data_IF_264859959066
#
_entry.id   IF_264859959066
#
_cell.length_a   1.000
_cell.length_b   1.000
_cell.length_c   1.000
_cell.angle_alpha   90.00
_cell.angle_beta   90.00
_cell.angle_gamma   90.00
#
_symmetry.space_group_name_H-M   'P 1'
#
loop_
_entity.id
_entity.type
_entity.pdbx_description
1 polymer ?
#
# COMPACT_ATOMS: atom_id res chain seq x y z
N UNK A 1 1.21 15.62 -18.02
CA UNK A 1 0.88 15.54 -15.89
C UNK A 1 2.11 15.20 -15.64
N UNK A 2 2.83 16.02 -14.63
CA UNK A 2 4.39 15.51 -14.22
C UNK A 2 3.81 14.02 -13.10
N UNK A 3 4.66 13.04 -13.55
CA UNK A 3 4.38 11.63 -12.78
C UNK A 3 6.33 11.26 -11.98
N UNK A 4 6.20 10.77 -11.20
CA UNK A 4 7.07 9.72 -10.44
C UNK A 4 6.50 8.16 -9.93
N UNK A 5 7.45 7.22 -10.00
CA UNK A 5 6.96 6.12 -9.76
C UNK A 5 8.60 5.95 -8.39
N UNK A 6 7.58 4.95 -7.41
CA UNK A 6 8.82 4.32 -6.69
C UNK A 6 8.35 3.06 -6.10
N UNK A 7 9.55 1.98 -6.65
CA UNK A 7 9.27 1.00 -6.26
C UNK A 7 10.17 0.68 -4.68
N UNK A 8 9.56 -0.55 -4.19
CA UNK A 8 10.04 -0.76 -2.83
C UNK A 8 11.76 -1.49 -3.11
N UNK A 9 11.54 -2.21 -4.09
CA UNK A 9 13.23 -2.68 -4.47
C UNK A 9 14.11 -2.69 -5.68
N UNK A 10 14.67 -2.77 -5.98
CA UNK A 10 15.62 -2.69 -7.48
C UNK A 10 15.07 -3.95 -8.27
N UNK A 11 14.56 -5.16 -7.50
CA UNK A 11 14.50 -6.32 -8.41
C UNK A 11 13.00 -6.08 -8.83
N UNK A 12 12.16 -5.23 -8.03
CA UNK A 12 10.84 -4.84 -9.01
C UNK A 12 10.86 -4.20 -9.56
N UNK A 13 11.87 -2.80 -9.91
CA UNK A 13 11.92 -1.70 -10.19
C UNK A 13 12.69 -2.21 -11.68
N UNK A 14 13.57 -2.54 -11.79
CA UNK A 14 14.48 -3.16 -12.82
C UNK A 14 13.73 -3.32 -14.14
N UNK A 15 12.71 -4.88 -14.29
CA UNK A 15 11.88 -4.66 -15.36
C UNK A 15 11.56 -3.32 -16.08
N UNK A 16 11.16 -2.41 -15.39
CA UNK A 16 9.83 -1.41 -15.59
C UNK A 16 11.00 -0.23 -16.18
N UNK A 17 12.44 -0.12 -15.44
CA UNK A 17 13.85 0.69 -15.60
C UNK A 17 13.95 0.50 -16.81
N UNK A 18 14.35 -0.92 -17.68
CA UNK A 18 14.56 -1.60 -18.76
C UNK A 18 13.74 -0.79 -20.03
N UNK A 19 12.30 -0.75 -19.87
CA UNK A 19 11.71 0.58 -20.72
C UNK A 19 12.10 1.15 -21.27
N UNK A 20 12.92 2.42 -20.40
CA UNK A 20 13.21 3.50 -20.45
C UNK A 20 12.20 4.42 -20.27
N UNK A 21 11.55 4.39 -19.27
CA UNK A 21 9.98 5.53 -18.83
C UNK A 21 10.44 6.81 -18.96
N UNK A 22 9.62 7.58 -19.68
CA UNK A 22 9.64 8.90 -19.17
C UNK A 22 9.90 9.51 -18.10
N UNK A 23 9.38 9.22 -17.14
CA UNK A 23 9.12 9.65 -16.11
C UNK A 23 10.19 9.15 -15.15
N UNK A 24 10.52 9.78 -13.76
CA UNK A 24 11.77 9.42 -12.71
C UNK A 24 10.80 8.17 -11.73
N UNK A 25 12.20 7.42 -12.35
CA UNK A 25 11.62 6.11 -11.50
C UNK A 25 12.79 6.26 -10.07
N UNK A 26 12.28 5.40 -8.52
CA UNK A 26 12.98 5.86 -7.58
C UNK A 26 12.90 4.21 -6.77
N UNK A 27 14.25 3.82 -6.44
CA UNK A 27 13.74 2.76 -5.29
C UNK A 27 13.76 3.32 -4.22
N UNK A 28 12.65 2.77 -3.07
CA UNK A 28 12.33 3.71 -1.74
C UNK A 28 13.06 3.30 -0.55
N UNK A 29 12.85 1.59 -0.95
CA UNK A 29 13.06 0.62 0.17
C UNK A 29 12.26 -0.25 0.99
N UNK A 30 12.30 -0.83 1.25
CA UNK A 30 11.14 -1.91 1.88
C UNK A 30 11.14 -1.44 3.61
N UNK A 31 9.51 -1.58 3.13
CA UNK A 31 8.46 -1.38 4.58
C UNK A 31 8.70 0.27 4.91
N UNK A 32 7.68 0.46 6.03
CA UNK A 32 6.88 1.72 6.16
C UNK A 32 8.08 3.31 6.21
N UNK A 33 8.90 2.21 7.30
CA UNK A 33 9.82 4.15 7.26
C UNK A 33 10.87 4.29 6.73
N UNK A 34 11.42 3.12 5.46
CA UNK A 34 12.01 3.86 4.16
C UNK A 34 11.43 4.01 2.98
N UNK A 35 10.07 3.78 2.83
CA UNK A 35 8.96 4.17 1.83
C UNK A 35 8.99 5.73 2.00
N UNK A 36 8.43 5.96 3.57
CA UNK A 36 7.72 7.35 3.90
C UNK A 36 8.86 8.15 3.57
N UNK A 37 10.45 8.00 4.44
CA UNK A 37 11.25 9.15 3.50
C UNK A 37 12.01 9.22 2.38
N UNK A 38 11.74 8.00 1.35
CA UNK A 38 11.91 8.38 0.11
C UNK A 38 10.57 8.68 -0.76
N UNK A 39 9.37 8.45 -0.22
CA UNK A 39 8.48 9.43 -0.55
C UNK A 39 8.14 10.93 -0.36
N UNK A 40 8.53 11.28 1.04
CA UNK A 40 9.28 12.72 1.03
C UNK A 40 10.53 13.22 0.50
N UNK A 41 11.71 12.99 0.19
CA UNK A 41 12.79 13.23 -0.32
C UNK A 41 12.47 12.90 -1.89
N UNK A 42 11.52 12.78 -2.16
CA UNK A 42 11.44 12.04 -4.32
C UNK A 42 10.51 13.28 -4.99
N UNK A 43 8.91 13.25 -3.87
CA UNK A 43 8.40 14.65 -3.83
C UNK A 43 8.41 16.08 -3.70
N UNK A 44 9.41 16.37 -2.39
CA UNK A 44 10.53 17.81 -2.65
C UNK A 44 11.09 17.85 -3.41
N UNK A 45 11.80 17.15 -4.06
CA UNK A 45 12.98 17.29 -4.98
C UNK A 45 11.89 17.38 -6.57
N UNK A 46 11.45 16.24 -6.76
CA UNK A 46 10.74 16.42 -8.27
C UNK A 46 9.40 17.26 -8.19
N UNK A 47 8.38 17.52 -7.19
CA UNK A 47 7.19 18.66 -7.45
C UNK A 47 6.90 17.67 -8.20
N UNK A 48 5.98 16.19 -8.42
CA UNK A 48 5.08 15.47 -9.15
C UNK A 48 3.68 16.24 -9.03
N UNK A 49 3.12 16.03 -9.32
CA UNK A 49 1.65 15.96 -9.57
C UNK A 49 1.11 14.95 -9.17
N UNK A 50 0.96 13.78 -9.48
CA UNK A 50 0.61 12.33 -9.23
C UNK A 50 2.46 11.23 -8.70
N UNK A 51 2.19 10.52 -7.80
CA UNK A 51 3.20 9.43 -7.34
C UNK A 51 2.74 8.28 -7.39
N UNK A 52 3.35 7.26 -8.10
CA UNK A 52 2.89 6.25 -8.27
C UNK A 52 3.70 5.10 -7.85
N UNK A 53 3.03 4.40 -6.78
CA UNK A 53 3.48 3.30 -5.50
C UNK A 53 3.58 1.78 -6.52
N UNK A 54 4.32 1.47 -7.24
CA UNK A 54 4.46 -0.09 -7.94
C UNK A 54 5.47 -0.68 -7.01
N UNK A 55 4.28 -1.95 -7.05
CA UNK A 55 5.39 -3.36 -6.44
C UNK A 55 4.38 -4.63 -6.34
N UNK A 56 5.09 -5.55 -5.77
CA UNK A 56 4.51 -6.92 -5.83
C UNK A 56 3.63 -6.93 -4.18
N UNK A 57 3.05 -7.92 -4.21
CA UNK A 57 1.84 -7.94 -3.19
C UNK A 57 1.38 -9.54 -3.18
N UNK A 58 1.02 -10.34 -1.75
CA UNK A 58 0.59 -11.28 -1.67
C UNK A 58 -1.07 -11.49 -1.58
N UNK A 59 -1.81 -12.05 -2.05
CA UNK A 59 -3.05 -12.10 -1.76
C UNK A 59 -3.68 -12.66 -0.69
N UNK A 60 -4.43 -12.07 0.12
CA UNK A 60 -4.82 -12.64 1.42
C UNK A 60 -6.12 -14.10 1.01
N UNK A 61 -6.88 -14.03 -0.05
CA UNK A 61 -7.62 -14.84 -0.94
C UNK A 61 -7.15 -15.33 -1.92
N UNK A 62 -8.07 -16.26 -2.48
CA UNK A 62 -7.75 -16.97 -3.77
C UNK A 62 -8.81 -15.81 -5.02
N UNK A 63 -9.24 -15.14 -4.72
CA UNK A 63 -10.08 -14.31 -5.77
C UNK A 63 -9.30 -13.60 -6.29
N UNK A 64 -7.85 -13.07 -6.28
CA UNK A 64 -6.74 -12.55 -7.45
C UNK A 64 -6.06 -13.97 -7.70
N UNK A 65 -5.69 -13.69 -8.50
CA UNK A 65 -4.75 -14.77 -9.32
C UNK A 65 -3.65 -14.61 -9.25
N UNK A 66 -2.47 -15.33 -9.10
CA UNK A 66 -1.08 -14.76 -9.17
C UNK A 66 -1.00 -14.24 -10.97
N UNK A 67 0.28 -13.13 -10.86
CA UNK A 67 0.30 -12.30 -11.92
C UNK A 67 -0.77 -11.09 -12.14
N UNK A 68 -2.10 -11.14 -11.70
CA UNK A 68 -2.77 -10.41 -11.65
C UNK A 68 -2.04 -8.94 -10.97
N UNK A 69 -2.77 -8.09 -11.77
CA UNK A 69 -2.20 -6.41 -11.35
C UNK A 69 -3.77 -6.09 -10.76
N UNK A 70 -3.47 -5.14 -9.82
CA UNK A 70 -4.32 -4.39 -8.93
C UNK A 70 -4.23 -3.15 -8.96
N UNK A 71 -5.46 -2.51 -8.13
CA UNK A 71 -5.01 -1.15 -8.09
C UNK A 71 -5.60 -1.18 -6.39
N UNK A 72 -4.56 -0.54 -5.58
CA UNK A 72 -4.50 -0.71 -4.12
C UNK A 72 -5.27 0.89 -4.03
N UNK A 73 -6.74 0.64 -3.52
CA UNK A 73 -7.84 1.90 -3.29
C UNK A 73 -7.26 2.42 -1.70
N UNK A 74 -7.62 1.30 -1.14
CA UNK A 74 -7.29 1.83 0.88
C UNK A 74 -6.27 0.77 1.37
N UNK A 75 -5.64 1.44 2.40
CA UNK A 75 -5.18 0.73 3.16
C UNK A 75 -5.04 0.71 4.43
N UNK A 76 -4.67 -0.49 5.37
CA UNK A 76 -4.91 -0.39 6.59
C UNK A 76 -3.72 -1.23 7.30
N UNK A 77 -3.22 -0.63 8.41
CA UNK A 77 -2.14 -1.18 9.08
C UNK A 77 -2.16 -2.29 9.38
N UNK A 78 -2.03 -3.79 9.61
CA UNK A 78 -2.27 -4.36 10.89
C UNK A 78 -1.40 -4.51 11.89
N UNK A 79 -2.01 -5.36 12.86
CA UNK A 79 -1.63 -5.13 14.34
C UNK A 79 -1.66 -4.19 15.08
N UNK A 80 -2.22 -3.24 14.92
CA UNK A 80 -2.61 -1.47 15.63
C UNK A 80 -4.44 -1.76 16.10
N UNK A 81 -3.99 -1.74 17.47
CA UNK A 81 -5.42 -2.08 17.85
C UNK A 81 -6.41 -0.33 17.85
N UNK A 82 -7.66 -1.53 17.78
CA UNK A 82 -8.92 -0.74 16.77
C UNK A 82 -8.87 0.77 17.07
N UNK A 83 -8.82 0.99 18.70
CA UNK A 83 -9.51 2.65 18.79
C UNK A 83 -8.26 3.24 17.76
N UNK A 84 -7.02 3.07 17.71
CA UNK A 84 -6.32 3.88 16.74
C UNK A 84 -6.05 3.20 15.54
N UNK A 85 -6.43 2.46 15.18
CA UNK A 85 -6.75 2.06 13.37
C UNK A 85 -7.03 3.35 12.41
N UNK A 86 -6.33 3.40 11.36
CA UNK A 86 -6.78 4.32 10.54
C UNK A 86 -6.77 3.45 9.51
N UNK A 87 -7.69 4.41 8.09
CA UNK A 87 -7.78 3.81 6.82
C UNK A 87 -7.06 5.00 5.88
N UNK A 88 -6.31 4.96 5.15
CA UNK A 88 -5.85 5.50 3.79
C UNK A 88 -6.30 5.63 3.11
N UNK A 89 -6.29 6.11 2.15
CA UNK A 89 -6.69 6.04 0.66
C UNK A 89 -5.99 6.92 -0.35
N UNK A 90 -5.84 5.83 -1.16
CA UNK A 90 -5.38 6.50 -2.66
C UNK A 90 -6.02 7.86 -3.34
N UNK A 91 -5.34 8.94 -3.70
CA UNK A 91 -6.16 10.00 -4.15
C UNK A 91 -5.81 10.29 -5.63
N UNK A 92 -5.36 9.68 -6.84
CA UNK A 92 -4.96 9.50 -7.76
C UNK A 92 -6.42 9.41 -8.63
N UNK A 93 -5.95 9.16 -9.89
CA UNK A 93 -6.93 9.08 -11.27
C UNK A 93 -7.22 7.47 -11.25
N UNK A 94 -8.51 6.86 -11.34
CA UNK A 94 -8.55 5.61 -11.30
C UNK A 94 -7.83 4.83 -13.08
N UNK A 95 -7.29 3.47 -12.58
CA UNK A 95 -6.28 3.34 -13.29
C UNK A 95 -7.09 1.93 -14.42
N UNK A 96 -8.63 1.80 -14.02
CA UNK A 96 -9.14 1.00 -15.02
C UNK A 96 -8.76 -0.33 -14.87
N UNK A 97 -8.36 -0.55 -13.42
CA UNK A 97 -7.17 -2.20 -12.58
C UNK A 97 -8.60 -2.71 -12.10
N UNK A 98 -8.61 -3.87 -11.44
CA UNK A 98 -9.48 -4.34 -10.61
C UNK A 98 -8.98 -3.39 -9.44
N UNK A 99 -10.06 -3.49 -8.09
CA UNK A 99 -9.45 -2.89 -7.30
C UNK A 99 -9.15 -3.57 -6.02
N UNK A 100 -8.51 -3.19 -5.16
CA UNK A 100 -8.40 -4.22 -3.81
C UNK A 100 -8.02 -3.56 -2.22
N UNK A 101 -8.41 -3.67 -1.58
CA UNK A 101 -8.04 -2.96 -0.48
C UNK A 101 -7.17 -3.28 -0.33
N UNK A 102 -5.83 -2.73 0.52
CA UNK A 102 -4.37 -3.21 0.89
C UNK A 102 -4.16 -2.77 2.53
N UNK A 103 -3.20 -4.45 3.39
CA UNK A 103 -2.64 -4.35 4.30
C UNK A 103 -1.11 -4.52 4.73
N UNK A 104 -1.21 -3.50 4.78
CA UNK A 104 0.76 -2.96 5.37
C UNK A 104 0.54 -3.80 6.63
N UNK A 105 1.71 -4.40 6.62
CA UNK A 105 2.41 -5.28 7.08
C UNK A 105 4.06 -5.23 8.30
N UNK A 106 4.42 -5.48 9.11
CA UNK A 106 5.79 -5.56 9.00
C UNK A 106 6.88 -6.76 8.84
N UNK A 107 6.35 -7.93 8.58
CA UNK A 107 6.04 -9.19 8.14
C UNK A 107 5.10 -9.66 7.36
N UNK A 108 5.86 -10.17 6.10
CA UNK A 108 4.52 -11.31 5.29
C UNK A 108 3.90 -12.47 5.98
N UNK A 109 2.69 -12.28 5.77
CA UNK A 109 2.01 -13.58 6.74
C UNK A 109 1.01 -12.54 7.80
N UNK A 110 1.44 -11.36 8.43
CA UNK A 110 0.94 -10.59 9.55
C UNK A 110 -0.09 -10.35 9.42
N UNK A 111 -0.56 -10.13 8.33
CA UNK A 111 -2.05 -9.89 7.44
C UNK A 111 -2.98 -10.71 7.42
N UNK A 112 -2.93 -12.08 7.49
CA UNK A 112 -3.79 -13.00 7.67
C UNK A 112 -4.04 -13.44 9.52
N UNK A 113 -2.88 -13.75 9.77
CA UNK A 113 -3.42 -13.32 11.43
C UNK A 113 -4.24 -12.32 12.36
N UNK A 114 -4.23 -11.02 11.65
CA UNK A 114 -4.90 -9.76 12.21
C UNK A 114 -6.34 -10.42 12.00
N UNK A 115 -6.95 -11.30 10.84
CA UNK A 115 -8.33 -11.63 10.57
C UNK A 115 -9.03 -12.41 11.76
N UNK A 116 -7.95 -13.51 12.39
CA UNK A 116 -8.51 -14.50 13.34
C UNK A 116 -8.24 -14.20 14.62
N UNK A 117 -8.92 -12.79 15.28
CA UNK A 117 -8.97 -12.50 17.16
C UNK A 117 -7.34 -12.91 17.74
N UNK A 118 -7.37 -12.31 18.67
CA UNK A 118 -6.32 -12.52 19.25
C UNK A 118 -6.63 -14.08 20.03
N UNK A 119 -5.62 -15.50 19.23
CA UNK A 119 -5.70 -16.37 19.74
C UNK A 119 -4.77 -16.36 21.35
N UNK A 120 -5.84 -16.79 22.29
CA UNK A 120 -5.84 -16.92 23.82
C UNK A 120 -4.01 -17.36 23.80
N UNK A 121 -3.03 -16.53 23.70
CA UNK A 121 -1.86 -16.90 24.46
C UNK A 121 -1.72 -18.15 25.59
N UNK A 122 -2.16 -19.36 25.52
CA UNK A 122 -1.28 -20.27 26.51
C UNK A 122 -0.17 -19.75 27.37
N UNK A 123 -0.59 -19.49 28.93
CA UNK A 123 0.53 -19.74 29.80
C UNK A 123 1.90 -20.32 29.29
N UNK A 124 2.86 -19.17 29.57
CA UNK A 124 4.67 -19.27 29.78
C UNK A 124 4.78 -17.90 31.17
N UNK A 125 4.99 -18.58 31.86
CA UNK A 125 5.85 -17.87 32.90
C UNK A 125 6.60 -16.68 33.18
N UNK A 126 5.85 -16.25 34.56
CA UNK A 126 6.28 -14.58 34.66
C UNK A 126 7.37 -14.47 34.67
N UNK A 127 7.96 -13.18 34.23
CA UNK A 127 8.97 -12.34 35.01
C UNK A 127 8.73 -11.50 35.06
N UNK A 128 8.41 -10.69 36.26
CA UNK A 128 8.09 -9.31 36.70
C UNK A 128 9.00 -8.04 36.31
N UNK A 129 8.89 -7.16 35.55
CA UNK A 129 9.42 -6.03 34.91
C UNK A 129 8.82 -5.35 35.61
N UNK A 130 9.81 -4.62 36.33
CA UNK A 130 9.70 -3.19 36.96
C UNK A 130 9.00 -1.93 36.28
N UNK A 131 8.13 -0.87 37.23
CA UNK A 131 7.97 0.08 37.30
C UNK A 131 8.71 0.58 36.35
N UNK A 132 8.81 1.21 35.07
CA UNK A 132 9.49 2.58 34.43
C UNK A 132 8.22 3.25 34.15
N UNK A 133 8.33 4.53 34.59
CA UNK A 133 7.55 5.54 35.32
C UNK A 133 7.23 6.41 33.67
N UNK A 134 6.01 6.37 33.12
CA UNK A 134 6.11 7.18 32.21
C UNK A 134 5.95 8.43 32.03
N UNK A 135 6.80 9.02 31.21
CA UNK A 135 7.06 10.56 31.12
C UNK A 135 6.19 11.34 30.83
N UNK A 136 5.99 12.25 31.44
CA UNK A 136 4.35 13.19 31.06
C UNK A 136 4.92 13.64 29.84
N UNK A 137 3.12 13.99 28.67
CA UNK A 137 3.39 14.05 27.22
C UNK A 137 4.04 16.23 27.41
N UNK A 138 4.97 15.95 25.89
CA UNK A 138 5.26 17.00 26.08
C UNK A 138 4.34 18.46 25.78
N UNK A 139 3.92 19.88 26.27
CA UNK A 139 2.96 20.48 25.43
C UNK A 139 3.89 21.27 24.38
N UNK A 140 2.26 20.56 23.32
CA UNK A 140 2.89 21.34 22.61
C UNK A 140 1.88 21.19 21.23
N UNK A 141 1.11 19.90 21.71
CA UNK A 141 -0.31 19.38 20.73
C UNK A 141 -1.15 19.68 21.10
N UNK A 142 -1.93 20.96 20.96
CA UNK A 142 -3.51 21.48 20.77
C UNK A 142 -4.44 20.92 20.52
N UNK A 143 -5.60 20.56 20.34
CA UNK A 143 -6.64 19.66 19.79
C UNK A 143 -7.68 20.62 18.93
N UNK A 144 -6.99 21.78 18.51
CA UNK A 144 -7.55 22.70 17.85
C UNK A 144 -6.96 22.30 15.88
N UNK A 145 -5.74 21.88 16.39
CA UNK A 145 -5.20 21.45 14.79
C UNK A 145 -6.27 20.18 13.64
N UNK A 146 -7.30 20.14 14.30
CA UNK A 146 -8.36 18.60 13.47
C UNK A 146 -9.59 19.63 12.62
N UNK A 147 -9.52 21.14 12.74
CA UNK A 147 -10.29 21.42 11.55
C UNK A 147 -9.74 21.64 10.21
N UNK A 148 -10.15 21.55 9.20
CA UNK A 148 -9.45 21.73 8.13
C UNK A 148 -9.21 21.36 7.16
N UNK A 149 -9.62 19.90 6.44
CA UNK A 149 -9.85 19.51 5.02
C UNK A 149 -11.00 18.46 4.98
N UNK A 150 -12.03 19.16 5.09
CA UNK A 150 -12.80 18.50 4.42
C UNK A 150 -12.82 18.13 2.71
N UNK A 151 -11.76 17.32 2.43
CA UNK A 151 -12.09 16.91 0.62
C UNK A 151 -13.45 16.77 0.48
N UNK A 152 -13.75 17.70 -0.65
CA UNK A 152 -15.27 17.74 -1.58
C UNK A 152 -15.20 16.10 -1.87
N UNK A 153 -16.53 15.37 -1.63
CA UNK A 153 -16.74 14.28 -1.87
C UNK A 153 -17.03 13.85 -3.15
N UNK A 154 -15.79 13.75 -4.28
CA UNK A 154 -16.42 13.11 -4.83
C UNK A 154 -16.07 11.97 -5.13
N UNK A 155 -17.31 10.91 -5.04
CA UNK A 155 -17.47 9.84 -4.86
C UNK A 155 -17.20 8.88 -5.82
N UNK A 156 -15.82 8.30 -6.50
CA UNK A 156 -15.85 7.24 -7.25
C UNK A 156 -16.89 6.89 -7.73
N UNK A 157 -17.47 6.83 -8.48
CA UNK A 157 -18.20 5.72 -9.33
C UNK A 157 -17.76 4.42 -9.88
N UNK A 158 -18.02 3.16 -9.10
CA UNK A 158 -17.70 2.14 -9.49
C UNK A 158 -17.81 1.78 -10.60
N UNK A 159 -17.05 1.54 -11.62
CA UNK A 159 -17.23 0.74 -13.01
C UNK A 159 -18.55 -0.16 -13.13
N UNK A 160 -19.25 -0.32 -13.55
CA UNK A 160 -20.05 -1.05 -13.93
C UNK A 160 -19.44 -2.82 -14.78
N UNK A 161 -18.77 -3.72 -14.25
CA UNK A 161 -17.88 -4.94 -14.91
C UNK A 161 -18.88 -6.30 -14.02
N UNK A 162 -19.40 -6.58 -15.26
CA UNK A 162 -19.99 -7.93 -15.05
C UNK A 162 -20.62 -8.92 -13.83
N UNK A 163 -22.00 -9.30 -13.94
CA UNK A 163 -22.94 -8.95 -12.94
C UNK A 163 -22.64 -10.82 -12.24
N UNK A 164 -21.39 -11.45 -12.20
CA UNK A 164 -21.46 -12.90 -11.84
C UNK A 164 -20.91 -13.07 -10.57
N UNK A 165 -20.24 -12.04 -9.58
CA UNK A 165 -20.26 -12.94 -8.66
C UNK A 165 -19.81 -11.22 -8.09
N UNK A 166 -20.65 -10.58 -7.22
CA UNK A 166 -20.47 -9.60 -6.42
C UNK A 166 -20.97 -9.28 -5.65
N UNK A 167 -20.85 -9.88 -3.99
CA UNK A 167 -21.54 -9.34 -3.03
C UNK A 167 -21.24 -7.58 -2.94
N UNK A 168 -22.15 -6.89 -2.89
CA UNK A 168 -22.16 -5.74 -2.72
C UNK A 168 -21.30 -5.51 -1.38
N UNK A 169 -19.84 -4.91 -1.85
CA UNK A 169 -18.87 -3.87 -1.16
C UNK A 169 -17.77 -4.47 -0.44
N UNK A 170 -17.40 -5.66 -1.09
CA UNK A 170 -16.54 -6.60 -0.71
C UNK A 170 -15.21 -6.23 -1.79
N UNK A 171 -14.11 -5.68 -1.09
CA UNK A 171 -12.73 -5.82 -1.80
C UNK A 171 -11.47 -7.14 -1.43
N UNK A 172 -11.19 -7.41 -2.32
CA UNK A 172 -10.27 -8.69 -2.43
C UNK A 172 -9.07 -8.02 -1.06
N UNK A 173 -8.47 -7.83 -0.53
CA UNK A 173 -7.45 -7.72 0.03
C UNK A 173 -5.76 -8.10 -0.43
N UNK A 174 -5.02 -7.11 -0.60
CA UNK A 174 -3.78 -7.61 -0.45
C UNK A 174 -2.85 -7.47 0.61
N UNK A 175 -2.02 -8.41 1.08
CA UNK A 175 -0.90 -8.21 1.55
C UNK A 175 0.60 -7.16 1.49
N UNK A 176 1.31 -6.14 1.67
CA UNK A 176 2.15 -5.31 1.35
C UNK A 176 2.64 -4.53 2.48
N UNK A 177 3.77 -4.35 2.12
CA UNK A 177 4.51 -3.76 3.48
C UNK A 177 4.82 -1.99 3.79
N UNK A 178 4.68 -1.53 2.72
CA UNK A 178 4.59 0.35 2.40
C UNK A 178 3.05 0.85 2.46
N UNK A 179 2.24 0.30 2.20
CA UNK A 179 1.32 1.11 1.16
C UNK A 179 0.23 2.60 2.20
N UNK A 180 0.31 1.91 3.54
CA UNK A 180 -0.38 2.86 4.64
C UNK A 180 0.77 4.03 4.96
N UNK A 181 1.71 3.83 4.77
CA UNK A 181 2.53 4.81 5.02
C UNK A 181 2.96 5.27 3.94
N UNK A 182 3.23 5.01 2.73
CA UNK A 182 3.25 5.92 1.71
C UNK A 182 1.88 6.74 1.35
N UNK A 183 0.97 6.16 1.29
CA UNK A 183 -0.88 6.97 1.18
C UNK A 183 -0.48 8.20 2.36
N UNK A 184 0.14 7.79 4.05
CA UNK A 184 -0.20 8.70 4.84
C UNK A 184 0.81 10.07 4.10
N UNK A 185 1.86 9.77 3.72
CA UNK A 185 3.05 10.75 3.77
C UNK A 185 3.10 11.77 2.27
N UNK A 186 2.08 11.32 1.00
CA UNK A 186 1.15 11.90 0.28
C UNK A 186 0.12 12.77 0.46
N UNK A 187 -0.38 11.87 1.31
CA UNK A 187 -1.48 13.35 1.88
C UNK A 187 -1.23 14.21 2.92
N UNK A 188 -0.27 13.99 3.47
CA UNK A 188 0.26 14.74 4.49
C UNK A 188 1.30 16.11 3.24
N UNK A 189 1.85 15.79 2.67
CA UNK A 189 2.18 17.05 1.15
C UNK A 189 1.45 17.31 0.00
N UNK A 190 0.23 17.05 0.59
CA UNK A 190 -1.06 17.28 -0.35
C UNK A 190 -1.21 16.84 -2.12
N UNK A 191 -0.36 15.91 -2.53
CA UNK A 191 0.37 15.12 -3.78
C UNK A 191 -0.54 13.64 -3.96
N UNK A 192 -0.98 14.01 -5.11
CA UNK A 192 -1.86 12.92 -5.75
C UNK A 192 -1.40 11.55 -5.66
N UNK A 193 -1.60 10.54 -5.31
CA UNK A 193 -1.40 9.39 -5.60
C UNK A 193 -1.73 7.59 -6.03
N UNK A 194 -1.40 7.12 -6.22
CA UNK A 194 -2.03 5.98 -6.48
C UNK A 194 -1.11 4.48 -6.18
N UNK A 195 -1.49 3.27 -6.41
CA UNK A 195 -1.29 2.03 -5.90
C UNK A 195 -1.11 1.21 -7.04
N UNK A 196 0.06 0.54 -7.87
CA UNK A 196 -0.67 -0.59 -8.99
C UNK A 196 0.37 -1.85 -7.62
N UNK A 197 -0.12 -3.14 -7.42
CA UNK A 197 0.45 -3.73 -7.32
C UNK A 197 -0.12 -4.95 -7.69
N UNK A 198 1.35 -6.63 -8.32
CA UNK A 198 0.97 -7.38 -9.13
C UNK A 198 0.80 -8.84 -7.94
N UNK A 199 -0.12 -9.04 -8.33
CA UNK A 199 0.08 -10.52 -7.21
C UNK A 199 0.89 -11.56 -7.28
N UNK A 200 2.15 -11.60 -6.80
CA UNK A 200 3.23 -12.82 -5.94
C UNK A 200 2.95 -14.20 -5.48
N UNK A 201 2.15 -13.90 -5.26
CA UNK A 201 1.54 -15.05 -3.38
C UNK A 201 0.45 -15.13 -3.20
N UNK A 202 0.13 -16.16 -2.71
CA UNK A 202 -0.87 -15.79 -1.27
C UNK A 202 -0.54 -15.77 0.11
N UNK A 203 -0.83 -15.43 0.89
CA UNK A 203 -0.26 -14.93 2.27
C UNK A 203 -0.45 -16.57 3.21
N UNK A 204 0.89 -16.72 3.77
CA UNK A 204 1.20 -17.98 4.20
C UNK A 204 2.39 -18.90 3.70
N UNK A 205 2.26 -18.73 1.99
CA UNK A 205 3.16 -19.22 1.42
C UNK A 205 4.60 -18.82 1.19
N UNK A 206 5.19 -19.91 1.94
CA UNK A 206 6.81 -19.82 1.85
C UNK A 206 7.38 -19.10 0.48
N UNK A 207 8.43 -18.50 0.64
CA UNK A 207 9.19 -17.57 -0.40
C UNK A 207 9.25 -18.34 -1.28
N UNK A 208 9.89 -19.35 -1.11
CA UNK A 208 10.64 -20.11 -2.85
C UNK A 208 8.96 -20.71 -3.29
N UNK A 209 8.08 -20.22 -3.29
CA UNK A 209 6.74 -20.31 -4.07
C UNK A 209 6.33 -19.48 -4.44
N UNK A 210 7.14 -18.00 -4.47
CA UNK A 210 6.20 -17.24 -4.81
C UNK A 210 6.71 -16.69 -6.63
N UNK A 211 5.57 -16.56 -7.15
CA UNK A 211 5.88 -16.08 -8.40
C UNK A 211 6.15 -15.08 -8.86
N UNK A 212 7.21 -14.39 -8.02
CA UNK A 212 7.86 -12.93 -8.21
C UNK A 212 8.00 -12.16 -9.81
N UNK A 213 9.00 -13.22 -10.37
CA UNK A 213 9.14 -13.40 -12.06
C UNK A 213 8.10 -12.50 -13.11
N UNK A 214 6.59 -13.61 -12.95
CA UNK A 214 5.53 -13.41 -13.34
C UNK A 214 4.74 -11.86 -13.02
N UNK A 215 4.89 -12.15 -11.56
CA UNK A 215 4.13 -10.64 -10.74
C UNK A 215 4.91 -9.43 -11.49
N UNK A 216 6.36 -9.52 -11.36
CA UNK A 216 6.81 -8.45 -12.21
C UNK A 216 7.06 -8.20 -13.27
N UNK A 217 6.96 -8.95 -13.61
CA UNK A 217 6.72 -8.72 -15.55
C UNK A 217 5.56 -8.42 -16.26
N UNK A 218 4.18 -8.98 -15.62
CA UNK A 218 2.87 -8.34 -15.50
C UNK A 218 2.91 -7.00 -15.06
N UNK A 219 3.53 -6.13 -13.91
CA UNK A 219 3.29 -4.94 -13.23
C UNK A 219 3.78 -4.23 -14.34
N UNK A 220 5.01 -4.46 -14.98
CA UNK A 220 5.80 -3.80 -15.95
C UNK A 220 4.65 -3.85 -17.05
N UNK A 221 4.55 -4.49 -17.48
CA UNK A 221 3.68 -4.74 -18.68
C UNK A 221 2.12 -3.33 -18.25
N UNK A 222 1.28 -3.49 -17.14
CA UNK A 222 0.56 -2.98 -16.70
C UNK A 222 0.77 -1.19 -16.44
N UNK A 223 2.20 -1.23 -16.25
CA UNK A 223 2.61 0.15 -15.99
C UNK A 223 2.78 0.99 -17.27
N UNK A 224 3.54 -0.26 -18.50
CA UNK A 224 3.50 0.36 -19.66
C UNK A 224 2.09 0.95 -20.14
N UNK A 225 1.03 -0.47 -20.27
CA UNK A 225 -0.12 0.09 -21.41
C UNK A 225 -1.02 1.33 -20.05
N UNK A 226 -1.28 1.57 -19.28
CA UNK A 226 -1.37 3.21 -18.34
C UNK A 226 -0.98 4.13 -18.49
N UNK A 227 0.71 4.21 -18.38
CA UNK A 227 1.63 5.65 -18.15
C UNK A 227 2.44 6.10 -19.54
N UNK A 228 2.59 4.45 -20.30
CA UNK A 228 3.41 5.04 -21.42
C UNK A 228 2.89 5.20 -22.82
N UNK A 229 1.72 4.20 -23.04
CA UNK A 229 1.11 4.36 -24.33
C UNK A 229 -0.03 4.77 -24.35
N UNK A 230 -0.64 5.76 -23.30
CA UNK A 230 -1.70 6.85 -23.56
C UNK A 230 -1.45 7.73 -24.17
N UNK A 231 -0.93 8.26 -24.79
CA UNK A 231 -0.35 9.18 -25.76
C UNK A 231 -0.49 9.65 -27.36
#
# INVERSE_FOLDING_TARGET
MKRIFIFPTIEEAKAFILTEPRDPVFVGGVGMAEIAAATLRAVKAKKPQLVVLAGIAGACDRTLRRGEGVEGVTERIAGIPERYAREYETSGPDLGLPLAAGVTVSRSGDGAAAKDGPKSAAEGTGHAAGDAGFAEPHPGFTADDRAGHAADGTQRQTPEGNPENTSEGYLPEVENMEGAAFCAVCAALGVECCQIRAVSNYVGEPFGQWAVEEAVGNLTEKLNQIFENNE
#
